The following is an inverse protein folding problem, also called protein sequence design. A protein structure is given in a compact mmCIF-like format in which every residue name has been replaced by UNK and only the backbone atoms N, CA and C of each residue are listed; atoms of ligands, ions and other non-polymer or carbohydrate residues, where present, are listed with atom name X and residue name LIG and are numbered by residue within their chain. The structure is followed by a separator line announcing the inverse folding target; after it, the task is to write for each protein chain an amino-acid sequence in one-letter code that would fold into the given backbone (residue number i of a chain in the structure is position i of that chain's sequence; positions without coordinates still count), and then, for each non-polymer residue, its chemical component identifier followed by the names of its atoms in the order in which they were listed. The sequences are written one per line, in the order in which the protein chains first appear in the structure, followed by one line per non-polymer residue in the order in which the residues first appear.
data_IF_839451606750
#
_entry.id   IF_839451606750
#
_cell.length_a   1.000
_cell.length_b   1.000
_cell.length_c   1.000
_cell.angle_alpha   90.00
_cell.angle_beta   90.00
_cell.angle_gamma   90.00
#
_symmetry.space_group_name_H-M   'P 1'
#
loop_
_entity.id
_entity.type
_entity.pdbx_description
1 polymer ?
#
# COMPACT_ATOMS: atom_id res chain seq x y z
N UNK A 1 8.82 5.25 32.20
CA UNK A 1 9.31 5.41 31.08
C UNK A 1 8.15 6.13 30.26
N UNK A 2 8.42 6.85 29.42
CA UNK A 2 7.32 7.59 28.64
C UNK A 2 7.38 7.30 27.36
N UNK A 3 6.15 6.94 27.26
CA UNK A 3 5.64 6.01 25.77
C UNK A 3 6.52 6.95 24.90
N UNK A 4 7.16 6.24 23.62
CA UNK A 4 7.31 7.46 22.39
C UNK A 4 5.88 7.51 21.56
N UNK A 5 5.46 8.43 21.89
CA UNK A 5 4.20 9.11 21.44
C UNK A 5 4.41 9.52 19.43
N UNK A 6 3.36 8.46 19.22
CA UNK A 6 3.50 7.82 17.61
C UNK A 6 3.01 9.42 17.03
N UNK A 7 3.51 9.19 15.90
CA UNK A 7 3.66 10.61 14.76
C UNK A 7 1.62 10.45 14.46
N UNK A 8 1.33 11.54 13.92
CA UNK A 8 0.19 11.80 13.56
C UNK A 8 -0.28 10.93 12.46
N UNK A 9 1.15 9.89 11.55
CA UNK A 9 0.90 9.25 10.46
C UNK A 9 0.71 8.42 11.06
N UNK A 10 1.37 7.87 11.92
CA UNK A 10 1.35 6.28 12.77
C UNK A 10 0.36 5.98 13.48
N UNK A 11 -0.77 7.15 13.66
CA UNK A 11 -1.80 7.20 14.71
C UNK A 11 -3.21 6.40 13.27
N UNK A 12 -2.82 7.94 11.77
CA UNK A 12 -3.67 7.58 10.96
C UNK A 12 -3.68 5.56 10.27
N UNK A 13 -2.38 5.21 10.53
CA UNK A 13 -1.64 4.35 10.13
C UNK A 13 -2.34 2.62 11.36
N UNK A 14 -2.97 3.15 12.56
CA UNK A 14 -3.27 1.83 13.49
C UNK A 14 -4.64 1.91 12.88
N UNK A 15 -5.17 0.25 12.38
CA UNK A 15 -6.45 -0.25 12.67
C UNK A 15 -7.40 0.32 11.72
N UNK A 16 -8.02 -0.56 10.84
CA UNK A 16 -8.45 -0.26 9.74
C UNK A 16 -8.79 1.51 9.13
N UNK A 17 -8.47 2.07 8.29
CA UNK A 17 -8.29 3.24 8.58
C UNK A 17 -10.01 3.89 8.18
N UNK A 18 -10.42 5.37 8.59
CA UNK A 18 -11.71 5.50 8.79
C UNK A 18 -12.15 5.67 7.77
N UNK A 19 -13.00 4.81 6.83
CA UNK A 19 -13.17 5.48 5.24
C UNK A 19 -13.78 6.71 5.35
N UNK A 20 -13.98 7.74 4.75
CA UNK A 20 -14.73 8.66 4.41
C UNK A 20 -16.46 8.21 4.33
N UNK A 21 -17.16 8.81 4.77
CA UNK A 21 -18.55 8.97 5.11
C UNK A 21 -19.13 8.40 3.87
N UNK A 22 -19.78 7.15 3.58
CA UNK A 22 -20.53 7.06 1.98
C UNK A 22 -19.82 6.29 1.64
N UNK A 23 -17.93 5.96 1.87
CA UNK A 23 -17.91 4.83 1.12
C UNK A 23 -18.01 3.32 1.48
N UNK A 24 -17.95 2.34 1.18
CA UNK A 24 -18.22 0.80 1.38
C UNK A 24 -16.71 0.28 1.25
N UNK A 25 -16.28 -0.32 2.11
CA UNK A 25 -14.65 -1.01 1.85
C UNK A 25 -14.67 -2.06 1.53
N UNK A 26 -16.10 -2.78 0.66
CA UNK A 26 -15.75 -3.98 -0.06
C UNK A 26 -16.11 -3.74 -1.64
N UNK A 27 -16.14 -2.55 -1.92
CA UNK A 27 -15.74 -1.73 -3.13
C UNK A 27 -15.03 -0.61 -3.50
N UNK A 28 -14.37 -0.43 -2.31
CA UNK A 28 -14.14 0.85 -2.15
C UNK A 28 -12.10 0.51 -2.62
N UNK A 29 -11.44 0.80 -3.17
CA UNK A 29 -9.73 0.97 -3.04
C UNK A 29 -9.36 2.06 -2.46
N UNK A 30 -9.03 2.27 -0.74
CA UNK A 30 -8.38 3.43 -0.52
C UNK A 30 -6.86 2.68 -0.74
N UNK A 31 -6.32 4.08 -1.39
CA UNK A 31 -4.98 4.20 -1.68
C UNK A 31 -4.07 5.20 -0.39
N UNK A 32 -3.61 4.72 -0.08
CA UNK A 32 -2.85 5.55 1.74
C UNK A 32 -1.45 5.95 1.20
N UNK A 33 -0.97 7.00 2.14
CA UNK A 33 0.51 7.52 1.87
C UNK A 33 1.10 6.82 3.02
N UNK A 34 2.55 6.34 3.09
CA UNK A 34 3.08 6.66 4.42
C UNK A 34 4.74 7.13 3.09
N UNK A 35 5.83 7.30 4.44
CA UNK A 35 7.04 8.33 4.11
C UNK A 35 8.28 8.09 5.11
N UNK A 36 9.58 8.01 4.45
CA UNK A 36 10.42 8.34 5.19
C UNK A 36 11.47 8.69 4.75
N UNK A 37 12.22 9.72 5.18
CA UNK A 37 13.61 10.10 5.36
C UNK A 37 14.70 10.18 5.17
N UNK A 38 15.13 9.77 3.79
CA UNK A 38 16.45 8.76 3.54
C UNK A 38 18.09 10.05 3.29
N UNK A 39 18.29 10.10 3.42
CA UNK A 39 19.44 10.45 3.00
C UNK A 39 19.71 10.96 1.82
N UNK A 40 18.89 10.62 0.74
CA UNK A 40 18.71 10.67 -0.59
C UNK A 40 17.72 11.78 -0.82
N UNK A 41 17.16 12.07 -0.22
CA UNK A 41 15.61 12.72 0.12
C UNK A 41 14.06 11.94 0.52
N UNK A 42 13.38 12.33 0.99
CA UNK A 42 11.89 11.71 0.81
C UNK A 42 11.04 10.40 0.20
N UNK A 43 11.50 9.57 0.78
CA UNK A 43 11.02 8.77 -0.24
C UNK A 43 9.41 8.41 0.59
N UNK A 44 8.29 8.48 -0.43
CA UNK A 44 6.70 8.50 -0.45
C UNK A 44 6.40 7.19 -1.29
N UNK A 45 5.75 6.18 -0.19
CA UNK A 45 5.18 4.87 -0.59
C UNK A 45 3.39 5.37 -0.38
N UNK A 46 2.88 4.75 -1.77
CA UNK A 46 1.71 4.08 -1.88
C UNK A 46 1.38 2.89 -0.96
N UNK A 47 0.24 2.83 -0.14
CA UNK A 47 0.07 1.89 0.81
C UNK A 47 -1.34 1.26 0.65
N UNK A 48 -1.85 -0.06 -0.14
CA UNK A 48 -2.76 -0.55 -0.28
C UNK A 48 -2.54 -1.85 1.13
N UNK A 49 -3.89 -1.98 1.68
CA UNK A 49 -4.19 -3.10 2.58
C UNK A 49 -4.80 -4.46 1.95
N UNK A 50 -4.02 -5.48 2.68
CA UNK A 50 -5.05 -6.66 2.08
C UNK A 50 -6.52 -6.99 1.69
N UNK A 51 -7.44 -5.74 2.51
CA UNK A 51 -8.40 -6.19 1.91
C UNK A 51 -8.68 -5.22 0.90
N UNK A 52 -8.21 -4.47 0.49
CA UNK A 52 -8.15 -3.64 -0.81
C UNK A 52 -7.68 -4.19 -1.91
N UNK A 53 -6.54 -4.85 -1.86
CA UNK A 53 -5.76 -5.96 -2.76
C UNK A 53 -6.13 -6.97 -2.92
N UNK A 54 -7.13 -7.57 -2.21
CA UNK A 54 -8.11 -8.80 -2.63
C UNK A 54 -9.22 -8.44 -3.90
N UNK A 55 -9.39 -7.34 -3.99
CA UNK A 55 -10.54 -6.91 -4.81
C UNK A 55 -9.82 -6.43 -6.18
N UNK A 56 -8.83 -6.33 -6.01
CA UNK A 56 -7.61 -6.21 -7.52
C UNK A 56 -7.17 -7.23 -8.18
N UNK A 57 -7.63 -7.58 -9.34
CA UNK A 57 -6.87 -8.72 -10.29
C UNK A 57 -5.18 -9.03 -9.54
N UNK A 58 -4.40 -9.91 -9.87
CA UNK A 58 -3.18 -10.04 -9.44
C UNK A 58 -1.99 -8.93 -10.64
N UNK A 59 -2.63 -9.16 -11.75
CA UNK A 59 -2.12 -8.21 -12.51
C UNK A 59 -1.35 -6.54 -11.91
N UNK A 60 -2.39 -6.35 -10.50
CA UNK A 60 -2.40 -4.98 -9.70
C UNK A 60 -0.34 -5.34 -9.63
N UNK A 61 0.11 -6.21 -9.13
CA UNK A 61 1.70 -6.41 -8.87
C UNK A 61 2.27 -6.55 -9.91
N UNK A 62 2.17 -6.19 -11.43
CA UNK A 62 3.24 -7.09 -12.30
C UNK A 62 3.71 -5.96 -12.47
N UNK A 63 5.22 -6.10 -12.84
CA UNK A 63 6.44 -5.36 -13.15
C UNK A 63 7.01 -5.01 -11.18
N UNK A 64 6.25 -5.10 -10.50
CA UNK A 64 6.90 -4.73 -9.18
C UNK A 64 8.04 -5.88 -9.07
N UNK A 65 9.16 -5.03 -8.33
CA UNK A 65 10.32 -5.75 -7.80
C UNK A 65 10.71 -6.24 -6.89
N UNK A 66 10.34 -7.21 -6.36
CA UNK A 66 9.95 -7.79 -4.97
C UNK A 66 11.66 -7.42 -3.94
N UNK A 67 12.58 -7.70 -5.18
CA UNK A 67 13.85 -8.23 -4.56
C UNK A 67 14.97 -8.24 -5.72
N UNK A 68 15.77 -7.43 -4.72
CA UNK A 68 17.30 -6.85 -5.69
C UNK A 68 18.49 -7.64 -5.45
N UNK A 69 19.48 -8.04 -6.53
CA UNK A 69 20.77 -7.60 -6.44
C UNK A 69 21.37 -6.63 -5.49
N UNK A 70 22.56 -7.12 -4.24
CA UNK A 70 23.46 -5.83 -3.87
C UNK A 70 24.45 -6.26 -4.92
N UNK A 71 25.50 -5.21 -4.67
CA UNK A 71 26.61 -4.58 -4.81
C UNK A 71 27.43 -6.52 -4.92
N UNK A 72 27.51 -7.09 -3.88
CA UNK A 72 28.03 -8.08 -3.46
C UNK A 72 26.93 -9.31 -4.26
N UNK A 73 26.26 -9.57 -4.96
CA UNK A 73 25.37 -9.91 -5.40
C UNK A 73 24.42 -11.36 -5.11
N UNK A 74 24.56 -10.59 -3.98
CA UNK A 74 23.26 -11.52 -2.70
C UNK A 74 21.89 -10.91 -2.71
N UNK A 75 20.90 -11.86 -3.09
CA UNK A 75 19.04 -11.15 -3.05
C UNK A 75 18.76 -10.86 -1.72
N UNK A 76 18.44 -9.45 -1.61
CA UNK A 76 17.43 -8.81 -0.82
C UNK A 76 16.49 -8.32 -1.09
N UNK A 77 15.48 -8.08 -0.41
CA UNK A 77 14.14 -7.24 -0.05
C UNK A 77 14.38 -6.38 -0.76
N UNK A 78 13.43 -5.49 -2.03
CA UNK A 78 13.32 -4.32 -2.87
C UNK A 78 12.93 -3.78 -1.33
N UNK A 79 14.16 -2.11 -1.39
CA UNK A 79 13.08 -0.41 -0.77
C UNK A 79 11.95 -0.18 -2.03
N UNK A 80 11.70 -0.56 -2.75
CA UNK A 80 10.96 0.17 -3.57
C UNK A 80 9.51 -0.28 -3.93
N UNK A 81 9.69 -1.89 -3.39
CA UNK A 81 7.98 -2.19 -3.19
C UNK A 81 8.16 -3.49 -2.06
N UNK A 82 6.95 -3.34 -1.21
CA UNK A 82 7.71 -4.50 0.02
C UNK A 82 6.50 -4.91 0.31
N UNK A 83 6.51 -5.99 1.03
CA UNK A 83 4.98 -6.49 1.98
C UNK A 83 5.25 -5.63 3.69
N UNK A 84 4.29 -5.05 4.46
CA UNK A 84 4.54 -5.31 5.82
C UNK A 84 3.56 -5.79 6.42
N UNK A 85 3.65 -6.06 7.07
CA UNK A 85 2.30 -6.94 8.30
C UNK A 85 2.64 -7.62 9.53
N UNK A 86 1.55 -8.33 10.00
CA UNK A 86 1.65 -8.54 11.44
C UNK A 86 0.85 -9.82 11.03
N UNK A 87 0.30 -10.81 12.25
CA UNK A 87 -0.55 -11.75 12.24
C UNK A 87 -2.01 -11.57 11.78
N UNK A 88 -2.35 -10.57 11.60
CA UNK A 88 -3.50 -9.44 11.21
C UNK A 88 -3.89 -8.26 10.18
N UNK A 89 -2.59 -8.36 9.54
CA UNK A 89 -2.64 -7.09 8.78
C UNK A 89 -1.37 -7.45 7.97
N UNK A 90 -1.82 -6.97 6.69
CA UNK A 90 -1.12 -7.07 5.60
C UNK A 90 -1.04 -6.25 4.51
N UNK A 91 -0.12 -5.25 4.10
CA UNK A 91 0.10 -4.09 3.35
C UNK A 91 0.91 -3.95 2.05
N UNK A 92 0.99 -3.56 0.77
CA UNK A 92 1.58 -3.43 -0.10
C UNK A 92 2.15 -2.06 0.11
N UNK A 93 3.51 -1.92 0.04
CA UNK A 93 4.24 -0.77 0.10
C UNK A 93 5.15 -0.44 -1.48
N UNK A 94 4.49 0.56 -1.66
CA UNK A 94 5.02 1.03 -3.26
C UNK A 94 5.93 2.56 -3.47
N UNK A 95 6.98 2.30 -3.56
CA UNK A 95 7.60 3.52 -3.81
C UNK A 95 7.07 4.50 -5.18
N UNK A 96 6.36 5.88 -5.06
CA UNK A 96 6.08 6.34 -5.89
C UNK A 96 6.46 6.78 -7.09
N UNK A 97 7.75 7.42 -6.43
CA UNK A 97 8.78 7.79 -7.73
C UNK A 97 9.33 6.70 -8.74
N UNK A 98 9.84 5.40 -7.90
CA UNK A 98 10.21 4.26 -9.19
C UNK A 98 9.55 3.53 -9.74
N UNK A 99 8.27 3.30 -8.81
CA UNK A 99 6.97 3.20 -9.81
C UNK A 99 5.91 4.02 -10.39
N UNK A 100 5.74 5.25 -10.73
CA UNK A 100 5.57 6.64 -11.41
C UNK A 100 3.87 5.82 -11.64
N UNK A 101 3.54 5.45 -12.41
CA UNK A 101 2.46 4.16 -13.09
C UNK A 101 2.00 3.65 -11.88
N UNK A 102 2.03 3.12 -10.89
CA UNK A 102 1.22 2.37 -9.88
C UNK A 102 -0.06 2.93 -9.81
N UNK A 103 -0.29 4.32 -9.28
CA UNK A 103 -1.68 4.61 -8.65
C UNK A 103 -2.41 4.87 -10.13
N UNK A 104 -1.84 5.36 -11.50
CA UNK A 104 -2.76 5.11 -12.90
C UNK A 104 -3.12 3.80 -12.56
N UNK A 105 -2.57 2.56 -13.00
CA UNK A 105 -2.85 1.03 -12.73
C UNK A 105 -4.06 0.50 -11.85
N UNK A 106 -3.47 0.78 -10.92
CA UNK A 106 -4.41 0.56 -9.23
C UNK A 106 -5.72 1.21 -9.78
N UNK A 107 -6.17 2.22 -10.30
CA UNK A 107 -7.53 3.34 -10.71
C UNK A 107 -8.08 2.67 -11.93
N UNK A 108 -6.91 2.47 -13.22
CA UNK A 108 -7.65 1.81 -13.82
C UNK A 108 -7.94 0.39 -13.68
N UNK A 109 -7.62 -0.84 -12.85
CA UNK A 109 -7.96 -2.19 -12.76
C UNK A 109 -8.74 -2.07 -11.69
N UNK A 110 -9.10 -0.92 -10.52
CA UNK A 110 -10.37 -0.56 -10.04
C UNK A 110 -11.79 -0.30 -10.92
N UNK A 111 -11.52 0.69 -11.86
CA UNK A 111 -12.47 1.18 -12.50
C UNK A 111 -12.91 0.22 -13.52
N UNK A 112 -11.74 -1.49 -14.22
CA UNK A 112 -12.59 -2.36 -14.93
C UNK A 112 -13.54 -3.03 -14.19
N UNK A 113 -13.18 -3.44 -12.98
CA UNK A 113 -13.71 -4.01 -11.85
C UNK A 113 -15.36 -3.58 -11.13
N UNK A 114 -15.20 -2.30 -11.69
CA UNK A 114 -16.78 -1.18 -10.94
C UNK A 114 -16.38 -0.99 -9.51
N UNK A 115 -15.06 -0.73 -9.39
CA UNK A 115 -14.64 -0.55 -7.60
C UNK A 115 -14.26 1.16 -7.74
N UNK A 116 -14.73 1.58 -6.56
CA UNK A 116 -14.86 3.13 -6.54
C UNK A 116 -12.79 3.20 -5.85
N UNK A 117 -12.28 4.25 -6.08
CA UNK A 117 -10.91 4.73 -5.58
C UNK A 117 -11.27 5.79 -4.91
N UNK A 118 -10.33 5.76 -3.29
CA UNK A 118 -10.21 6.76 -2.49
C UNK A 118 -8.88 7.25 -2.35
N UNK A 119 -7.98 8.50 -2.12
CA UNK A 119 -7.20 8.88 -1.73
C UNK A 119 -7.45 9.02 -0.40
N UNK A 120 -5.96 8.75 0.21
CA UNK A 120 -5.71 9.09 1.88
C UNK A 120 -5.27 10.67 1.69
N UNK A 121 -5.87 11.45 1.68
CA UNK A 121 -5.16 12.58 0.95
C UNK A 121 -4.74 13.40 2.59
N UNK A 122 -5.29 12.74 3.78
CA UNK A 122 -4.70 13.07 5.32
C UNK A 122 -3.51 12.53 5.45
N UNK A 123 -2.98 11.60 5.01
CA UNK A 123 -1.71 11.02 5.25
C UNK A 123 -0.51 12.11 4.38
N UNK A 124 -0.52 12.65 3.52
CA UNK A 124 0.09 13.02 2.89
C UNK A 124 0.12 14.73 3.53
N UNK A 125 -0.64 15.33 3.92
CA UNK A 125 -1.03 16.33 4.57
C UNK A 125 -0.27 16.31 6.48
N UNK A 126 -0.56 15.05 6.65
CA UNK A 126 0.21 14.71 7.72
C UNK A 126 1.98 15.09 7.48
N UNK A 127 2.26 14.71 6.33
CA UNK A 127 3.65 15.03 5.78
C UNK A 127 3.95 16.52 5.22
N UNK A 128 2.67 17.11 4.93
CA UNK A 128 3.27 18.54 4.40
C UNK A 128 4.10 19.40 5.76
N UNK A 129 5.06 19.92 5.41
CA UNK A 129 5.83 21.20 5.70
C UNK A 129 4.63 22.44 6.10
N UNK A 130 5.54 23.28 6.96
CA UNK A 130 4.72 24.57 7.03
C UNK A 130 4.78 25.50 4.98
N UNK A 131 5.75 25.23 4.71
CA UNK A 131 6.15 25.78 3.35
C UNK A 131 5.03 25.01 2.19
N UNK A 132 4.78 24.02 2.32
CA UNK A 132 3.74 23.24 1.91
C UNK A 132 4.49 22.14 0.95
N UNK A 133 5.52 21.78 1.20
CA UNK A 133 6.39 20.71 0.08
C UNK A 133 6.32 19.43 1.46
N UNK A 134 6.01 18.07 0.56
CA UNK A 134 6.29 17.07 1.62
C UNK A 134 7.58 16.76 2.22
N UNK A 135 7.65 16.93 3.59
CA UNK A 135 8.55 16.34 4.72
C UNK A 135 7.89 15.11 5.21
N UNK A 136 8.65 13.81 4.69
CA UNK A 136 8.82 12.37 4.90
C UNK A 136 9.22 12.64 6.67
N UNK A 137 8.66 11.50 7.76
CA UNK A 137 8.81 11.44 9.06
C UNK A 137 10.39 10.79 8.99
N UNK A 138 10.82 10.66 9.74
CA UNK A 138 12.39 10.11 10.22
C UNK A 138 12.33 8.97 10.29
N UNK A 139 11.73 7.95 10.85
CA UNK A 139 10.56 6.88 10.92
C UNK A 139 9.42 6.81 10.75
N UNK A 140 9.16 6.11 9.61
CA UNK A 140 7.78 5.63 8.83
C UNK A 140 6.53 5.06 10.00
N UNK A 141 5.59 5.26 9.62
CA UNK A 141 4.21 4.63 10.31
C UNK A 141 4.34 3.51 10.54
N UNK A 142 4.76 2.57 9.47
CA UNK A 142 5.00 1.02 9.78
C UNK A 142 5.90 0.44 10.54
N UNK A 143 6.73 1.56 11.24
CA UNK A 143 7.95 1.11 12.00
C UNK A 143 7.55 1.31 13.07
N UNK A 144 6.94 2.78 13.27
CA UNK A 144 6.38 3.16 14.87
C UNK A 144 5.09 2.26 15.24
N UNK A 145 4.48 1.71 14.62
CA UNK A 145 3.04 0.64 14.44
C UNK A 145 4.19 -0.62 15.27
N UNK A 146 5.48 -1.00 14.96
CA UNK A 146 5.74 -2.28 15.05
C UNK A 146 5.85 -3.49 14.19
N UNK A 147 5.03 -2.74 12.76
CA UNK A 147 4.62 -3.82 11.68
C UNK A 147 6.58 -4.38 11.47
N UNK A 148 6.70 -5.62 11.01
CA UNK A 148 7.46 -6.01 10.15
C UNK A 148 7.46 -6.03 8.80
N UNK A 149 8.34 -6.62 8.25
CA UNK A 149 8.76 -6.88 6.66
C UNK A 149 8.35 -8.44 6.35
N UNK A 150 7.11 -8.44 5.48
CA UNK A 150 6.95 -10.22 5.30
C UNK A 150 7.53 -10.51 3.44
N UNK A 151 8.01 -11.58 3.74
CA UNK A 151 8.97 -12.31 2.37
C UNK A 151 7.35 -12.22 1.64
N UNK A 152 7.87 -11.93 0.29
CA UNK A 152 6.87 -11.15 -0.64
C UNK A 152 6.14 -13.27 -1.15
N UNK A 153 6.87 -13.73 -1.48
CA UNK A 153 6.05 -15.09 -1.32
C UNK A 153 4.92 -15.97 -0.61
N UNK A 154 5.25 -15.37 1.10
CA UNK A 154 4.28 -15.67 1.68
C UNK A 154 2.85 -14.75 1.85
N UNK A 155 3.48 -13.50 1.36
CA UNK A 155 2.14 -12.46 1.39
C UNK A 155 1.24 -13.20 -0.08
N UNK A 156 1.95 -12.66 -1.26
CA UNK A 156 1.55 -13.40 -2.25
C UNK A 156 0.57 -14.52 -2.48
N UNK A 157 1.02 -15.73 -1.58
CA UNK A 157 0.50 -16.43 -1.10
C UNK A 157 -1.06 -16.73 -0.36
N UNK A 158 -0.91 -15.71 0.73
CA UNK A 158 -2.06 -15.25 1.53
C UNK A 158 -2.90 -14.41 1.04
N UNK A 159 -2.91 -13.58 -0.58
CA UNK A 159 -3.50 -12.92 -1.09
C UNK A 159 -4.08 -14.04 -2.14
N UNK A 160 -3.64 -14.59 -2.44
CA UNK A 160 -4.10 -15.67 -3.08
C UNK A 160 -5.28 -16.77 -2.31
N UNK A 161 -4.94 -16.74 -1.40
CA UNK A 161 -6.37 -17.78 -0.75
C UNK A 161 -7.50 -16.50 -0.25
N UNK A 162 -7.54 -15.35 -0.28
CA UNK A 162 -8.78 -13.95 0.40
C UNK A 162 -8.66 -13.61 -0.96
N UNK A 163 -8.45 -13.85 -2.11
CA UNK A 163 -8.97 -13.13 -3.61
C UNK A 163 -10.94 -14.00 -3.49
N UNK A 164 -11.18 -13.29 -3.85
CA UNK A 164 -12.55 -13.75 -4.71
C UNK A 164 -12.48 -14.79 -5.95
N UNK A 165 -12.69 -16.21 -5.47
CA UNK A 165 -12.99 -16.86 -7.01
C UNK A 165 -13.31 -15.87 -8.12
N UNK A 166 -12.54 -16.49 -9.29
CA UNK A 166 -12.78 -15.08 -10.35
C UNK A 166 -14.36 -15.43 -10.61
N UNK A 167 -15.60 -14.96 -10.56
CA UNK A 167 -16.40 -15.57 -10.36
C UNK A 167 -16.30 -15.41 -12.36
N UNK A 168 -17.30 -16.64 -12.65
CA UNK A 168 -17.57 -16.78 -14.35
C UNK A 168 -18.59 -15.63 -14.56
N UNK A 169 -18.51 -14.03 -15.03
CA UNK A 169 -18.90 -13.56 -15.31
C UNK A 169 -18.96 -13.89 -16.96
N UNK A 170 -19.82 -15.24 -17.22
CA UNK A 170 -20.93 -15.55 -18.53
C UNK A 170 -21.32 -13.49 -18.49
N UNK A 171 -20.66 -12.99 -19.82
CA UNK A 171 -21.31 -12.46 -19.78
C UNK A 171 -23.00 -12.33 -20.63
N UNK A 172 -23.94 -11.29 -20.81
CA UNK A 172 -25.01 -12.07 -21.10
C UNK A 172 -24.80 -12.66 -22.95
N UNK A 173 -25.43 -13.89 -22.93
CA UNK A 173 -25.71 -14.34 -24.47
C UNK A 173 -26.91 -13.43 -24.81
N UNK A 174 -25.96 -12.59 -25.78
CA UNK A 174 -26.73 -11.98 -26.92
C UNK A 174 -27.19 -13.02 -27.58
N UNK A 175 -28.29 -13.52 -27.47
CA UNK A 175 -29.72 -13.97 -28.71
C UNK A 175 -30.04 -13.41 -29.38
#
# INVERSE_FOLDING_TARGET
MVQPTKSPLAWAHQFPPPLPAGLDLDRTILIRYDGVKAEGGDVIFAVLGADQLRLLPERVTEGLEFSRRDAEGEIRGSPDAFFIGSERHLSLYVNVDAYPDFIERVRDLAFEHGLDVAIGEGDLQSMTGPDGDISAPKVPAFVENGLGYVPSVLAMSYLSKIRPAPDAHSGPDLG
#
